data_IF_434094293547
#
_entry.id   IF_434094293547
#
_cell.length_a   1.000
_cell.length_b   1.000
_cell.length_c   1.000
_cell.angle_alpha   90.00
_cell.angle_beta   90.00
_cell.angle_gamma   90.00
#
_symmetry.space_group_name_H-M   'P 1'
#
loop_
_entity.id
_entity.type
_entity.pdbx_description
1 polymer ?
#
# COMPACT_ATOMS: atom_id res chain seq x y z
N UNK A 1 14.81 11.28 -30.21
CA UNK A 1 15.27 12.00 -29.35
C UNK A 1 14.29 11.55 -27.88
N UNK A 2 14.76 10.32 -27.51
CA UNK A 2 13.88 9.93 -26.14
C UNK A 2 13.76 10.96 -25.21
N UNK A 3 12.56 11.64 -24.83
CA UNK A 3 11.83 12.34 -23.52
C UNK A 3 11.81 11.58 -22.87
N UNK A 4 12.90 11.22 -21.67
CA UNK A 4 12.03 10.50 -20.25
C UNK A 4 11.12 11.98 -19.74
N UNK A 5 9.95 11.25 -19.45
CA UNK A 5 9.06 11.93 -18.73
C UNK A 5 9.45 11.61 -17.26
N UNK A 6 10.36 12.59 -16.68
CA UNK A 6 10.20 12.64 -15.28
C UNK A 6 8.87 11.97 -14.12
N UNK A 7 8.09 10.79 -14.42
CA UNK A 7 7.50 11.14 -13.48
C UNK A 7 7.85 11.09 -11.89
N UNK A 8 6.92 11.97 -11.38
CA UNK A 8 7.76 12.61 -9.56
C UNK A 8 6.93 11.68 -8.86
N UNK A 9 7.38 10.45 -8.28
CA UNK A 9 7.09 9.75 -7.78
C UNK A 9 7.63 10.15 -6.18
N UNK A 10 6.17 10.15 -4.97
CA UNK A 10 6.61 10.09 -3.86
C UNK A 10 6.97 8.49 -3.40
N UNK A 11 8.35 8.94 -2.29
CA UNK A 11 8.53 7.75 -1.45
C UNK A 11 7.05 7.76 0.18
N UNK A 12 6.61 6.97 0.10
CA UNK A 12 5.85 6.34 1.41
C UNK A 12 7.71 6.42 2.23
N UNK A 13 8.31 6.51 2.27
CA UNK A 13 9.48 6.23 3.29
C UNK A 13 10.40 7.57 4.15
N UNK A 14 9.38 8.33 4.01
CA UNK A 14 10.11 9.81 5.15
C UNK A 14 8.44 10.27 6.28
N UNK A 15 9.32 10.72 7.33
CA UNK A 15 8.41 11.33 7.99
C UNK A 15 8.44 12.79 7.49
N UNK A 16 7.74 14.10 7.31
CA UNK A 16 8.00 15.41 6.96
C UNK A 16 7.86 16.09 8.27
N UNK A 17 8.70 16.66 8.63
CA UNK A 17 8.51 17.68 9.91
C UNK A 17 7.34 19.07 9.81
N UNK A 18 5.96 18.76 9.74
CA UNK A 18 5.25 20.28 10.10
C UNK A 18 5.37 21.27 10.77
N UNK A 19 6.70 22.04 10.84
CA UNK A 19 7.11 22.86 11.92
C UNK A 19 8.65 23.65 10.22
N UNK A 20 8.76 22.79 9.49
CA UNK A 20 9.75 23.16 8.78
C UNK A 20 9.54 21.47 7.27
N UNK A 21 8.40 22.40 6.87
CA UNK A 21 7.84 21.20 5.18
C UNK A 21 9.14 21.16 4.66
N UNK A 22 10.39 21.72 4.75
CA UNK A 22 11.46 21.31 3.16
C UNK A 22 12.59 20.38 4.01
N UNK A 23 12.09 19.57 5.46
CA UNK A 23 12.79 19.07 6.72
C UNK A 23 12.61 17.41 6.35
N UNK A 24 12.83 16.71 6.00
CA UNK A 24 12.65 14.79 5.99
C UNK A 24 13.57 14.28 7.02
N UNK A 25 13.21 13.56 7.56
CA UNK A 25 13.19 12.61 8.58
C UNK A 25 13.35 11.34 8.17
N UNK A 26 14.91 10.94 8.54
CA UNK A 26 15.36 9.40 7.29
C UNK A 26 14.87 8.59 8.16
N UNK A 27 14.20 7.63 7.13
CA UNK A 27 14.30 6.33 7.20
C UNK A 27 15.09 5.70 7.37
N UNK A 28 15.34 4.72 8.98
CA UNK A 28 16.77 3.87 8.69
C UNK A 28 16.39 2.20 8.47
N UNK A 29 15.00 1.94 8.79
CA UNK A 29 14.99 0.47 8.59
C UNK A 29 13.59 -0.03 8.03
N UNK A 30 12.87 -0.86 7.25
CA UNK A 30 11.93 -0.84 6.89
C UNK A 30 11.84 -2.90 7.16
N UNK A 31 10.64 -3.33 8.26
CA UNK A 31 10.49 -5.02 8.14
C UNK A 31 9.25 -4.99 7.57
N UNK A 32 9.37 -5.97 6.51
CA UNK A 32 7.77 -6.25 5.95
C UNK A 32 7.57 -7.88 5.84
N UNK A 33 6.24 -8.16 7.36
CA UNK A 33 6.11 -9.48 7.00
C UNK A 33 4.53 -9.78 6.75
N UNK A 34 4.50 -10.93 6.15
CA UNK A 34 3.41 -10.95 4.73
C UNK A 34 3.14 -12.79 5.29
N UNK A 35 1.70 -13.15 5.44
CA UNK A 35 1.18 -14.48 5.40
C UNK A 35 0.01 -14.19 4.17
N UNK A 36 -0.11 -15.14 3.43
CA UNK A 36 -1.45 -15.14 2.10
C UNK A 36 -1.38 -16.66 2.19
N UNK A 37 -2.68 -16.96 2.60
CA UNK A 37 -3.42 -17.84 2.68
C UNK A 37 -4.53 -18.08 1.61
N UNK A 38 -5.23 -18.77 0.70
CA UNK A 38 -5.52 -19.00 -0.72
C UNK A 38 -5.65 -16.92 -1.13
N UNK A 39 -7.05 -16.75 -0.88
CA UNK A 39 -7.54 -15.34 -1.44
C UNK A 39 -6.70 -14.20 -0.45
N UNK A 40 -6.58 -14.35 0.68
CA UNK A 40 -6.26 -13.00 1.68
C UNK A 40 -4.91 -13.16 1.85
N UNK A 41 -4.35 -11.83 2.48
CA UNK A 41 -3.30 -11.55 3.13
C UNK A 41 -2.83 -10.69 4.43
N UNK A 42 -2.53 -11.56 5.39
CA UNK A 42 -2.12 -10.67 6.52
C UNK A 42 -0.66 -9.88 6.62
N UNK A 43 -0.78 -8.69 6.78
CA UNK A 43 0.83 -7.89 6.59
C UNK A 43 0.76 -6.72 7.79
N UNK A 44 1.69 -7.30 7.84
CA UNK A 44 2.59 -5.96 8.99
C UNK A 44 3.56 -5.57 8.47
N UNK A 45 4.23 -3.96 8.84
CA UNK A 45 5.45 -3.67 7.89
C UNK A 45 5.76 -2.77 9.33
N UNK A 46 6.88 -2.74 9.49
CA UNK A 46 7.73 -2.21 10.57
C UNK A 46 8.50 -1.14 10.26
N UNK A 47 8.55 0.51 10.41
CA UNK A 47 9.26 1.21 9.83
C UNK A 47 9.81 2.14 10.99
N UNK A 48 11.06 2.30 10.88
CA UNK A 48 12.17 2.77 12.22
C UNK A 48 11.97 4.21 11.56
N UNK A 49 12.33 5.36 12.16
CA UNK A 49 12.20 6.51 11.89
C UNK A 49 13.64 7.13 12.88
N UNK A 50 14.33 7.92 12.35
CA UNK A 50 15.15 8.92 13.75
C UNK A 50 15.56 10.46 13.70
N UNK A 51 14.69 11.08 14.62
CA UNK A 51 14.70 12.41 14.40
C UNK A 51 15.85 13.07 14.43
N UNK A 52 16.89 13.12 13.34
CA UNK A 52 18.33 13.98 13.45
C UNK A 52 18.43 15.24 14.29
N UNK A 53 17.46 15.93 13.87
CA UNK A 53 17.05 17.69 14.68
C UNK A 53 17.77 18.04 16.24
N UNK A 54 18.29 19.20 16.50
CA UNK A 54 18.69 19.24 17.60
C UNK A 54 17.33 20.03 18.83
N UNK A 55 16.07 19.73 18.05
CA UNK A 55 14.63 19.84 18.49
C UNK A 55 13.35 19.19 18.85
N UNK A 56 12.78 19.62 18.89
CA UNK A 56 11.55 18.44 19.11
C UNK A 56 10.80 18.44 17.76
N UNK A 57 10.44 17.42 16.96
CA UNK A 57 9.65 17.89 15.79
C UNK A 57 8.50 17.16 16.27
N UNK A 58 7.50 17.55 15.08
CA UNK A 58 6.28 16.96 14.65
C UNK A 58 6.04 16.44 13.45
N UNK A 59 5.76 14.89 13.33
CA UNK A 59 5.72 14.38 11.61
C UNK A 59 4.68 14.07 11.01
N UNK A 60 4.81 13.86 9.76
CA UNK A 60 3.67 13.50 8.89
C UNK A 60 4.05 12.27 8.06
N UNK A 61 3.51 11.16 8.40
CA UNK A 61 3.58 10.22 7.33
C UNK A 61 2.71 9.53 6.74
N UNK A 62 2.44 9.83 5.09
CA UNK A 62 1.51 9.20 4.57
C UNK A 62 1.35 7.73 4.12
N UNK A 63 0.71 6.44 4.19
CA UNK A 63 1.13 5.27 3.73
C UNK A 63 -0.30 4.58 3.28
N UNK A 64 -0.14 4.07 1.91
CA UNK A 64 -0.89 3.75 0.65
C UNK A 64 -1.23 2.31 1.31
N UNK A 65 -2.45 2.03 1.32
CA UNK A 65 -2.67 0.65 1.14
C UNK A 65 -3.76 0.34 -0.07
N UNK A 66 -4.19 -1.01 -0.29
CA UNK A 66 -5.01 -1.19 -1.07
C UNK A 66 -6.55 -0.76 -0.66
N UNK A 67 -7.20 -0.27 -2.20
CA UNK A 67 -8.89 -0.10 -1.25
C UNK A 67 -9.57 -1.48 -0.41
N UNK A 68 -9.24 -2.36 -0.58
CA UNK A 68 -10.05 -3.64 0.07
C UNK A 68 -8.92 -3.75 1.51
N UNK A 69 -8.18 -2.92 1.54
CA UNK A 69 -7.44 -3.34 3.08
C UNK A 69 -8.09 -2.58 4.17
N UNK A 70 -8.31 -3.93 5.58
CA UNK A 70 -8.43 -3.38 6.85
C UNK A 70 -7.36 -3.39 7.94
N UNK A 71 -6.87 -2.29 7.95
CA UNK A 71 -5.65 -1.49 9.28
C UNK A 71 -6.64 -2.61 10.34
N UNK A 72 -6.24 -3.02 11.43
CA UNK A 72 -6.63 -3.77 12.46
C UNK A 72 -5.67 -3.29 13.66
N UNK A 73 -4.22 -3.19 13.32
CA UNK A 73 -3.35 -2.51 14.93
C UNK A 73 -2.49 -1.89 14.29
N UNK A 74 -2.32 -1.06 14.78
CA UNK A 74 -1.22 0.27 15.26
C UNK A 74 -0.43 0.41 16.22
N UNK A 75 0.63 0.17 16.26
CA UNK A 75 1.91 0.59 17.28
C UNK A 75 2.68 1.46 17.06
N UNK A 76 2.53 2.72 18.09
CA UNK A 76 4.18 3.83 18.13
C UNK A 76 5.46 3.24 19.10
N UNK A 77 6.30 2.79 19.03
CA UNK A 77 7.46 2.55 19.98
C UNK A 77 8.33 4.09 19.75
N UNK A 78 8.55 4.57 21.14
CA UNK A 78 9.48 5.84 21.23
C UNK A 78 10.42 5.31 22.19
N UNK A 79 11.59 5.37 22.43
CA UNK A 79 12.46 5.05 23.58
C UNK A 79 11.94 3.16 24.49
N UNK A 80 11.62 3.45 25.45
CA UNK A 80 11.09 2.27 26.06
C UNK A 80 9.77 2.11 26.47
N UNK A 81 8.77 3.29 25.83
CA UNK A 81 7.64 2.94 25.39
C UNK A 81 7.09 2.34 24.17
N UNK A 82 5.63 1.63 24.44
CA UNK A 82 5.00 1.17 23.20
C UNK A 82 3.56 1.70 23.63
N UNK A 83 3.51 2.64 22.48
CA UNK A 83 2.00 2.90 22.68
C UNK A 83 0.89 2.28 21.55
N UNK A 84 -0.21 1.53 21.97
CA UNK A 84 -0.87 0.87 21.19
C UNK A 84 -2.46 2.01 20.89
N UNK A 85 -2.72 1.87 19.70
CA UNK A 85 -4.03 2.36 19.27
C UNK A 85 -4.98 2.14 19.62
N UNK A 86 -6.09 3.30 20.06
CA UNK A 86 -7.22 2.52 20.11
C UNK A 86 -8.02 2.74 19.31
N UNK A 87 -8.87 2.09 18.39
CA UNK A 87 -9.91 3.03 17.84
C UNK A 87 -10.78 3.46 18.25
N UNK A 88 -11.36 4.71 17.56
CA UNK A 88 -12.42 5.76 17.85
C UNK A 88 -13.07 6.24 16.78
N UNK A 89 -14.26 7.18 16.90
CA UNK A 89 -14.72 7.82 15.82
C UNK A 89 -14.21 8.85 15.58
N UNK A 90 -13.54 9.40 14.08
CA UNK A 90 -12.89 10.26 13.96
C UNK A 90 -12.89 11.26 14.35
N UNK A 91 -13.88 12.58 14.93
CA UNK A 91 -13.58 13.52 15.27
C UNK A 91 -13.06 13.21 16.70
N UNK A 92 -13.41 11.90 17.29
CA UNK A 92 -13.16 11.95 18.73
C UNK A 92 -11.57 11.33 18.89
N UNK A 93 -11.16 10.81 18.22
CA UNK A 93 -9.46 10.75 17.62
C UNK A 93 -8.71 12.08 17.86
N UNK A 94 -9.67 12.77 16.78
CA UNK A 94 -8.58 13.82 16.74
C UNK A 94 -9.27 14.92 17.43
N UNK A 95 -9.89 15.24 18.63
CA UNK A 95 -9.96 15.65 19.88
C UNK A 95 -9.23 15.31 20.37
N UNK A 96 -8.76 14.23 20.78
CA UNK A 96 -8.21 14.03 21.61
C UNK A 96 -6.63 13.68 21.82
N UNK A 97 -6.21 13.49 20.39
CA UNK A 97 -5.12 13.66 19.93
C UNK A 97 -4.73 15.75 20.26
N UNK A 98 -5.41 16.61 19.41
CA UNK A 98 -5.03 17.81 20.07
C UNK A 98 -4.81 18.43 21.69
N UNK A 99 -5.73 17.30 22.19
CA UNK A 99 -5.37 17.74 24.00
C UNK A 99 -4.27 17.31 24.08
N UNK A 100 -3.89 16.31 23.97
CA UNK A 100 -2.64 15.63 24.18
C UNK A 100 -1.50 16.42 23.71
N UNK A 101 -1.68 17.17 22.66
CA UNK A 101 -0.53 17.68 21.91
C UNK A 101 -0.48 19.22 22.77
N UNK A 102 -1.61 20.15 23.28
CA UNK A 102 -1.57 20.87 23.84
C UNK A 102 -0.95 20.80 25.56
N UNK A 103 -1.86 19.70 26.30
CA UNK A 103 -1.19 19.42 27.36
C UNK A 103 0.80 19.27 27.41
N UNK A 104 1.25 19.04 26.27
CA UNK A 104 2.96 18.81 26.14
C UNK A 104 3.46 17.56 25.94
N UNK A 105 1.96 16.67 25.89
CA UNK A 105 2.18 14.95 25.75
C UNK A 105 2.77 14.56 24.44
N UNK A 106 3.29 13.76 24.15
CA UNK A 106 3.51 13.19 22.94
C UNK A 106 2.19 12.24 22.38
N UNK A 107 1.71 12.25 20.78
CA UNK A 107 0.37 11.95 20.49
C UNK A 107 0.46 11.37 19.31
N UNK A 108 -0.31 10.34 18.98
CA UNK A 108 -0.20 9.82 18.12
C UNK A 108 -1.91 9.58 17.39
N UNK A 109 -1.84 9.71 15.78
CA UNK A 109 -3.09 9.42 15.38
C UNK A 109 -2.89 8.97 13.90
N UNK A 110 -3.40 7.63 13.53
CA UNK A 110 -3.65 7.10 11.97
C UNK A 110 -4.84 6.81 11.90
N UNK A 111 -5.21 7.91 10.97
CA UNK A 111 -6.94 8.29 9.86
C UNK A 111 -6.41 8.14 8.85
N UNK A 112 -7.76 7.97 7.90
CA UNK A 112 -7.64 7.49 6.51
C UNK A 112 -8.06 9.18 6.02
N UNK A 113 -7.43 9.20 5.09
CA UNK A 113 -7.64 10.68 4.37
C UNK A 113 -8.72 10.86 3.72
N UNK A 114 -9.41 11.69 3.71
CA UNK A 114 -10.67 12.38 3.34
C UNK A 114 -10.84 12.95 1.74
N UNK A 115 -9.96 12.35 1.26
CA UNK A 115 -10.12 12.63 -0.13
C UNK A 115 -9.48 11.45 -0.68
N UNK A 116 -9.00 10.31 -0.50
CA UNK A 116 -8.35 9.07 -0.96
C UNK A 116 -8.61 7.65 0.09
N UNK A 117 -9.58 7.23 -0.22
CA UNK A 117 -9.61 5.76 0.51
C UNK A 117 -8.29 5.16 0.71
N UNK A 118 -8.07 5.20 -0.12
CA UNK A 118 -6.73 4.13 -0.38
C UNK A 118 -5.54 4.52 0.40
N UNK A 119 -5.10 5.38 1.17
CA UNK A 119 -4.48 6.65 2.06
C UNK A 119 -4.34 6.94 3.82
N UNK A 120 -3.72 6.21 4.23
CA UNK A 120 -3.66 6.72 5.81
C UNK A 120 -2.50 7.38 6.34
N UNK A 121 -3.11 8.57 6.92
CA UNK A 121 -2.75 9.42 7.25
C UNK A 121 -1.56 9.66 8.65
N UNK A 122 -0.72 9.32 9.51
CA UNK A 122 0.27 8.96 10.89
C UNK A 122 0.59 10.38 10.56
N UNK A 123 0.47 10.89 12.27
CA UNK A 123 0.57 12.11 12.83
C UNK A 123 1.51 11.47 13.96
N UNK A 124 2.73 11.70 14.02
CA UNK A 124 3.62 12.10 15.22
C UNK A 124 3.79 12.83 15.61
N UNK A 125 3.21 13.30 16.97
CA UNK A 125 3.54 14.21 17.78
C UNK A 125 4.84 14.37 18.84
N UNK A 126 5.48 15.73 18.74
CA UNK A 126 6.64 15.82 19.06
C UNK A 126 7.69 14.63 19.94
N UNK A 127 8.26 13.95 18.57
CA UNK A 127 9.41 13.09 18.42
C UNK A 127 10.85 13.85 19.10
N UNK A 128 11.23 13.80 20.25
CA UNK A 128 12.27 14.21 21.10
C UNK A 128 13.95 14.09 19.77
N UNK A 129 14.60 15.43 19.86
CA UNK A 129 15.99 15.02 19.93
C UNK A 129 16.43 13.80 19.85
N UNK A 130 17.54 13.64 18.36
CA UNK A 130 18.43 11.95 18.51
C UNK A 130 17.10 10.86 18.75
N UNK A 131 16.01 10.49 18.81
CA UNK A 131 15.14 9.72 19.56
C UNK A 131 14.75 8.95 18.15
N UNK A 132 14.41 7.75 17.79
CA UNK A 132 14.14 7.13 17.46
C UNK A 132 12.35 6.42 17.82
N UNK A 133 11.59 6.64 16.48
CA UNK A 133 9.95 6.40 16.65
C UNK A 133 10.23 4.98 15.42
N UNK A 134 9.66 4.05 15.94
CA UNK A 134 9.38 2.63 15.51
C UNK A 134 7.72 2.58 14.93
N UNK A 135 7.26 2.70 14.20
CA UNK A 135 5.87 2.55 13.45
C UNK A 135 5.49 1.31 12.99
N UNK A 136 4.95 0.53 13.91
CA UNK A 136 4.17 -0.65 13.24
C UNK A 136 2.22 -0.49 13.03
N UNK A 137 2.64 -1.64 11.03
CA UNK A 137 1.20 -1.39 11.18
C UNK A 137 0.52 -2.81 11.01
N UNK A 138 -0.49 -3.13 11.29
CA UNK A 138 -0.97 -4.48 10.91
C UNK A 138 -2.06 -4.39 10.10
N UNK A 139 -1.94 -5.24 8.89
CA UNK A 139 -3.38 -5.27 7.91
C UNK A 139 -3.44 -6.51 7.39
N UNK A 140 -5.40 -6.57 7.46
CA UNK A 140 -5.44 -7.63 6.06
C UNK A 140 -6.34 -6.95 5.01
N UNK A 141 -5.99 -7.99 3.66
CA UNK A 141 -6.26 -7.42 2.48
C UNK A 141 -6.56 -8.84 1.30
N UNK A 142 -7.94 -8.42 0.59
CA UNK A 142 -8.02 -9.75 -0.21
C UNK A 142 -7.26 -9.74 -1.15
N UNK A 143 -6.91 -10.80 -2.11
CA UNK A 143 -5.98 -11.09 -3.03
C UNK A 143 -6.43 -11.07 -5.01
N UNK A 144 -6.74 -10.36 -5.41
CA UNK A 144 -7.41 -10.29 -7.08
C UNK A 144 -6.59 -11.31 -7.91
N UNK A 145 -7.90 -11.92 -8.64
CA UNK A 145 -7.69 -13.04 -9.86
C UNK A 145 -7.02 -12.18 -10.72
N UNK A 146 -5.99 -12.35 -11.42
CA UNK A 146 -5.45 -11.86 -12.55
C UNK A 146 -5.10 -12.86 -13.96
N UNK A 147 -4.89 -12.46 -15.38
CA UNK A 147 -4.72 -13.39 -16.13
C UNK A 147 -6.23 -14.35 -16.36
N UNK A 148 -7.12 -13.59 -16.28
CA UNK A 148 -8.21 -14.75 -16.59
C UNK A 148 -8.28 -15.98 -15.62
N UNK A 149 -8.14 -15.72 -14.49
CA UNK A 149 -8.26 -16.55 -13.31
C UNK A 149 -7.01 -17.54 -12.79
N UNK A 150 -6.05 -17.29 -13.15
CA UNK A 150 -4.76 -18.23 -14.15
C UNK A 150 -3.64 -18.15 -12.70
N UNK A 151 -3.65 -16.45 -12.18
CA UNK A 151 -2.56 -15.84 -11.26
C UNK A 151 -3.19 -15.36 -9.73
N UNK A 152 -3.11 -15.40 -8.39
CA UNK A 152 -3.01 -14.31 -7.64
C UNK A 152 -2.04 -13.34 -7.78
N UNK A 153 -2.65 -11.91 -7.50
CA UNK A 153 -1.55 -10.92 -7.09
C UNK A 153 -1.68 -10.20 -5.96
N UNK A 154 -0.42 -10.49 -5.34
CA UNK A 154 -0.07 -9.69 -3.89
C UNK A 154 0.61 -8.14 -4.20
N UNK A 155 -0.07 -7.33 -4.09
CA UNK A 155 0.94 -5.65 -3.89
C UNK A 155 0.73 -5.30 -2.77
N UNK A 156 2.13 -4.62 -2.24
CA UNK A 156 2.71 -3.60 -1.13
C UNK A 156 2.67 -2.62 -1.80
N UNK A 157 1.96 -1.37 -1.47
CA UNK A 157 1.74 -0.07 -1.91
C UNK A 157 3.11 0.63 -1.30
N UNK A 158 4.16 1.04 -2.33
CA UNK A 158 5.11 1.33 -1.51
C UNK A 158 5.68 2.37 -1.88
N UNK A 159 4.43 3.44 -3.00
CA UNK A 159 4.86 4.69 -3.81
C UNK A 159 3.52 5.12 -3.67
N UNK A 160 3.79 6.36 -3.25
CA UNK A 160 2.58 7.58 -2.78
C UNK A 160 2.05 7.83 -4.39
N UNK A 161 0.83 7.61 -5.40
CA UNK A 161 0.89 7.88 -6.36
C UNK A 161 0.68 9.79 -6.38
N UNK A 162 1.29 10.33 -8.42
CA UNK A 162 1.24 11.99 -8.36
C UNK A 162 -0.28 12.53 -8.00
N UNK A 163 -1.38 11.70 -8.12
CA UNK A 163 -2.65 12.07 -8.02
C UNK A 163 -3.19 12.45 -6.26
N UNK A 164 -2.25 12.30 -5.30
CA UNK A 164 -1.87 13.24 -4.13
C UNK A 164 -1.31 14.03 -4.05
N UNK A 165 -1.19 14.94 -4.92
CA UNK A 165 -0.64 16.20 -4.86
C UNK A 165 -1.85 17.58 -4.22
N UNK A 166 -1.59 17.91 -3.12
CA UNK A 166 -2.87 19.28 -2.82
C UNK A 166 -2.91 20.57 -3.93
N UNK A 167 -1.62 20.61 -5.13
CA UNK A 167 -1.29 21.20 -6.51
C UNK A 167 -2.71 21.03 -7.15
N UNK A 168 -2.95 19.64 -7.54
CA UNK A 168 -3.74 19.12 -8.33
C UNK A 168 -5.23 18.62 -7.48
N UNK A 169 -5.46 19.16 -6.71
CA UNK A 169 -6.51 18.70 -5.61
C UNK A 169 -6.63 16.82 -4.57
N UNK A 170 -5.22 17.21 -4.57
CA UNK A 170 -4.95 15.85 -3.88
C UNK A 170 -5.07 16.05 -2.42
N UNK A 171 -4.12 15.29 -1.37
CA UNK A 171 -4.54 15.36 -0.25
C UNK A 171 -4.66 16.37 0.75
N UNK A 172 -5.54 17.23 1.44
CA UNK A 172 -6.05 17.69 2.22
C UNK A 172 -5.00 17.99 3.84
N UNK A 173 -3.48 17.44 3.84
CA UNK A 173 -3.20 17.14 5.01
C UNK A 173 -1.93 18.43 5.18
N UNK A 174 -1.50 18.74 6.44
CA UNK A 174 -0.17 19.99 6.53
C UNK A 174 1.04 18.99 6.01
N UNK A 175 1.00 17.69 5.46
CA UNK A 175 1.73 17.21 4.26
C UNK A 175 1.53 17.61 2.62
N UNK A 176 1.79 18.89 2.73
CA UNK A 176 1.84 19.40 1.42
C UNK A 176 2.65 18.41 0.19
N UNK A 177 2.60 17.94 -0.50
CA UNK A 177 3.13 17.05 -1.05
C UNK A 177 4.27 17.86 -2.29
N UNK A 178 4.58 19.11 -1.89
CA UNK A 178 5.81 19.48 -2.55
C UNK A 178 7.25 18.38 -2.54
N UNK A 179 7.21 17.80 -3.72
CA UNK A 179 8.55 17.11 -3.84
C UNK A 179 9.52 16.98 -3.83
N UNK A 180 10.51 16.39 -3.32
CA UNK A 180 11.83 16.63 -3.49
C UNK A 180 11.83 15.06 -4.04
N UNK A 181 12.11 14.63 -5.04
CA UNK A 181 13.08 13.66 -5.22
C UNK A 181 14.16 12.89 -4.57
N UNK A 182 14.25 12.46 -3.46
CA UNK A 182 15.06 12.08 -2.57
C UNK A 182 15.58 10.46 -3.86
N UNK A 183 17.04 10.70 -4.20
CA UNK A 183 17.28 9.50 -4.92
C UNK A 183 18.00 8.29 -4.44
N UNK A 184 18.06 8.60 -3.36
CA UNK A 184 18.52 7.56 -2.15
C UNK A 184 18.40 8.14 -0.53
N UNK A 185 17.44 6.78 -0.01
CA UNK A 185 17.42 7.40 1.47
C UNK A 185 18.09 5.97 1.69
N UNK A 186 19.14 6.01 2.83
CA UNK A 186 19.83 4.61 2.70
C UNK A 186 19.16 4.35 4.08
N UNK A 187 18.10 3.79 4.03
CA UNK A 187 17.39 2.40 4.65
C UNK A 187 17.89 0.86 4.59
N UNK A 188 17.40 0.15 5.55
CA UNK A 188 17.83 -1.49 5.36
C UNK A 188 16.68 -2.29 4.75
N UNK A 189 16.01 -2.33 4.01
CA UNK A 189 14.64 -3.16 4.04
C UNK A 189 15.06 -4.61 3.87
N UNK A 190 13.66 -5.45 5.24
CA UNK A 190 13.95 -7.03 5.00
C UNK A 190 12.62 -7.18 4.97
N UNK A 191 12.44 -7.97 4.08
CA UNK A 191 11.21 -8.65 3.37
C UNK A 191 11.02 -9.81 3.60
N UNK A 192 9.70 -10.49 3.93
CA UNK A 192 9.46 -11.86 4.29
C UNK A 192 8.12 -12.29 4.12
N UNK A 193 7.75 -12.83 3.36
CA UNK A 193 6.38 -13.30 2.76
C UNK A 193 6.12 -14.81 3.02
N UNK A 194 5.40 -15.60 3.53
CA UNK A 194 5.01 -17.02 3.76
C UNK A 194 3.78 -17.37 2.86
N UNK A 195 3.93 -17.87 1.80
CA UNK A 195 2.67 -18.29 0.66
C UNK A 195 2.34 -19.64 1.09
N UNK A 196 0.99 -20.11 1.29
CA UNK A 196 0.59 -21.38 1.27
C UNK A 196 0.68 -22.14 -0.47
N UNK A 197 1.33 -23.27 0.07
CA UNK A 197 1.28 -24.04 -0.70
C UNK A 197 0.38 -24.51 -2.02
N UNK A 198 -0.99 -24.82 -1.04
CA UNK A 198 -1.86 -25.38 -1.92
C UNK A 198 -2.34 -24.33 -2.79
N UNK A 199 -2.58 -25.28 -4.11
CA UNK A 199 -3.21 -24.49 -5.50
C UNK A 199 -2.23 -23.41 -6.39
N UNK A 200 -0.99 -23.59 -5.68
CA UNK A 200 0.29 -23.05 -6.36
C UNK A 200 1.30 -23.42 -6.73
N UNK A 201 1.34 -23.51 -8.21
CA UNK A 201 2.71 -23.88 -9.16
C UNK A 201 3.99 -23.29 -8.94
N UNK A 202 3.91 -21.87 -9.01
CA UNK A 202 5.00 -21.20 -9.37
C UNK A 202 4.40 -19.85 -8.74
N UNK A 203 5.72 -19.06 -8.14
CA UNK A 203 5.73 -17.73 -7.63
C UNK A 203 6.99 -16.89 -8.34
N UNK A 204 6.59 -15.80 -8.64
CA UNK A 204 7.15 -14.65 -9.26
C UNK A 204 7.51 -13.44 -9.22
N UNK A 205 8.29 -12.78 -8.92
CA UNK A 205 7.79 -10.82 -8.85
C UNK A 205 8.42 -10.46 -10.23
N UNK A 206 7.29 -9.36 -10.82
CA UNK A 206 8.36 -8.15 -11.70
C UNK A 206 8.78 -7.04 -11.15
N UNK A 207 8.90 -7.07 -10.04
CA UNK A 207 8.97 -5.92 -8.96
C UNK A 207 10.15 -6.08 -8.48
N UNK A 208 10.64 -6.92 -8.05
CA UNK A 208 11.74 -7.23 -7.11
C UNK A 208 12.29 -8.44 -7.30
N UNK A 209 13.96 -9.07 -7.24
CA UNK A 209 14.50 -10.02 -7.56
C UNK A 209 13.81 -10.54 -6.24
N UNK A 210 13.41 -11.92 -6.11
CA UNK A 210 13.21 -12.18 -5.26
C UNK A 210 14.17 -14.16 -5.02
N UNK A 211 13.84 -14.74 -3.65
CA UNK A 211 14.20 -15.74 -3.83
C UNK A 211 13.37 -16.42 -2.82
N UNK A 212 13.26 -17.99 -3.16
CA UNK A 212 12.25 -18.64 -1.79
C UNK A 212 13.05 -19.97 -1.82
N UNK A 213 12.23 -20.29 -0.62
CA UNK A 213 12.93 -21.16 0.47
C UNK A 213 11.67 -22.49 0.40
N UNK A 214 12.32 -23.60 0.04
CA UNK A 214 11.12 -24.83 -0.82
C UNK A 214 10.96 -25.52 0.49
N UNK A 215 12.10 -25.52 1.75
CA UNK A 215 12.11 -26.79 2.90
C UNK A 215 11.00 -27.05 3.29
N UNK A 216 10.38 -25.85 3.81
CA UNK A 216 8.90 -26.23 4.06
C UNK A 216 7.71 -27.02 3.74
N UNK A 217 7.33 -27.56 4.57
CA UNK A 217 6.44 -28.69 3.92
C UNK A 217 5.39 -27.87 3.28
N UNK A 218 4.54 -27.14 4.18
CA UNK A 218 3.13 -26.72 3.71
C UNK A 218 2.98 -25.23 3.13
N UNK A 219 4.27 -24.65 3.46
CA UNK A 219 4.58 -23.16 2.72
C UNK A 219 5.75 -22.66 1.95
N UNK A 220 5.95 -21.67 1.18
CA UNK A 220 7.14 -21.22 0.80
C UNK A 220 7.21 -19.62 1.51
N UNK A 221 8.42 -20.08 1.63
CA UNK A 221 8.77 -18.21 2.29
C UNK A 221 9.82 -17.73 1.09
N UNK A 222 9.53 -15.99 0.98
CA UNK A 222 9.75 -15.33 0.34
C UNK A 222 10.14 -14.41 0.95
N UNK A 223 11.64 -13.97 0.62
CA UNK A 223 12.17 -13.18 0.88
C UNK A 223 13.02 -12.07 -0.41
N UNK A 224 13.80 -11.33 -0.23
CA UNK A 224 14.16 -10.56 -1.60
C UNK A 224 15.86 -11.22 -1.87
N UNK A 225 16.19 -11.12 -2.67
CA UNK A 225 17.59 -12.23 -2.80
C UNK A 225 18.65 -10.91 -2.80
N UNK A 226 18.36 -9.51 -3.34
CA UNK A 226 19.80 -8.45 -2.72
C UNK A 226 19.84 -8.26 -1.88
N UNK A 227 21.11 -7.65 -1.12
CA UNK A 227 20.67 -6.86 0.11
C UNK A 227 20.53 -5.40 -0.90
N UNK A 228 20.10 -4.74 0.23
CA UNK A 228 19.99 -2.86 -0.08
C UNK A 228 18.88 -2.94 -0.98
N UNK A 229 17.33 -3.64 -1.20
CA UNK A 229 16.56 -3.17 -2.27
C UNK A 229 15.80 -1.83 -2.02
N UNK A 230 14.97 -1.51 -2.79
CA UNK A 230 14.59 0.43 -2.44
C UNK A 230 13.27 -0.46 -3.04
N UNK A 231 12.35 0.89 -1.99
CA UNK A 231 10.71 0.73 -2.22
C UNK A 231 10.61 1.42 -3.07
N UNK A 232 11.06 2.01 -4.29
CA UNK A 232 11.16 2.82 -5.75
C UNK A 232 9.49 2.52 -6.30
N UNK A 233 9.25 1.18 -6.14
CA UNK A 233 7.95 0.84 -6.91
C UNK A 233 7.17 -0.60 -5.92
N UNK A 234 6.15 -0.60 -5.87
CA UNK A 234 5.37 -1.26 -5.37
C UNK A 234 5.88 -2.83 -5.34
N UNK A 235 5.89 -3.46 -3.94
CA UNK A 235 6.04 -4.70 -4.31
C UNK A 235 4.90 -6.04 -4.36
N UNK A 236 5.54 -6.38 -5.57
CA UNK A 236 4.35 -7.35 -6.27
C UNK A 236 4.51 -9.01 -6.39
N UNK A 237 3.53 -9.93 -6.13
CA UNK A 237 4.29 -10.81 -6.05
C UNK A 237 2.54 -11.33 -6.97
N UNK A 238 3.43 -12.18 -8.05
CA UNK A 238 2.18 -12.95 -8.77
C UNK A 238 2.71 -14.50 -8.72
N UNK A 239 0.95 -15.32 -7.91
CA UNK A 239 1.47 -16.53 -7.39
C UNK A 239 0.34 -17.22 -8.90
N UNK A 240 1.15 -17.82 -9.68
CA UNK A 240 0.42 -19.03 -10.33
C UNK A 240 -0.29 -20.14 -9.92
N UNK A 241 -1.32 -20.50 -10.20
CA UNK A 241 -2.17 -21.66 -9.95
C UNK A 241 -2.11 -22.52 -10.73
N UNK A 242 -2.32 -24.07 -10.07
CA UNK A 242 -1.94 -25.09 -10.83
C UNK A 242 -3.16 -25.37 -11.74
N UNK A 243 -4.21 -25.03 -11.89
CA UNK A 243 -5.31 -24.86 -12.16
C UNK A 243 -5.93 -23.63 -12.22
N UNK A 244 -6.50 -23.70 -13.38
CA UNK A 244 -7.62 -22.39 -13.12
C UNK A 244 -8.56 -22.41 -11.86
N UNK A 245 -8.69 -20.82 -11.05
CA UNK A 245 -9.11 -21.10 -10.06
C UNK A 245 -11.14 -20.98 -9.94
N UNK A 246 -11.25 -22.16 -9.61
CA UNK A 246 -12.66 -22.73 -9.59
C UNK A 246 -13.72 -22.88 -8.38
N UNK A 247 -14.82 -22.03 -8.46
CA UNK A 247 -15.81 -21.87 -7.20
C UNK A 247 -15.63 -23.18 -5.71
N UNK A 248 -15.10 -22.65 -5.10
CA UNK A 248 -14.52 -22.84 -3.78
C UNK A 248 -15.03 -22.19 -2.52
N UNK A 249 -14.81 -23.20 -1.18
CA UNK A 249 -15.46 -22.55 -0.08
C UNK A 249 -13.95 -22.51 0.84
N UNK A 250 -13.22 -21.43 0.72
CA UNK A 250 -11.92 -20.79 1.47
C UNK A 250 -11.69 -21.41 2.72
N UNK A 251 -12.49 -20.93 3.62
CA UNK A 251 -12.92 -21.12 4.84
C UNK A 251 -14.16 -21.42 5.93
N UNK A 252 -14.74 -21.93 6.95
CA UNK A 252 -15.80 -22.59 7.09
C UNK A 252 -15.05 -22.25 8.99
N UNK A 253 -16.07 -20.96 9.38
CA UNK A 253 -15.93 -20.97 10.74
C UNK A 253 -17.72 -20.67 11.34
N UNK A 254 -17.23 -20.75 12.72
CA UNK A 254 -18.84 -20.81 13.63
C UNK A 254 -19.90 -20.36 12.88
N UNK A 255 -19.68 -18.87 12.84
CA UNK A 255 -20.19 -17.73 12.02
C UNK A 255 -19.92 -17.25 10.95
N UNK A 256 -19.23 -17.39 10.09
CA UNK A 256 -18.68 -17.02 8.85
C UNK A 256 -18.45 -17.94 7.93
N UNK A 257 -18.64 -17.38 6.74
CA UNK A 257 -18.51 -18.80 5.22
C UNK A 257 -17.23 -17.92 4.81
N UNK A 258 -16.57 -17.68 4.01
CA UNK A 258 -15.59 -17.37 2.72
C UNK A 258 -15.85 -18.68 1.76
N UNK A 259 -16.59 -17.85 0.60
CA UNK A 259 -16.60 -18.53 -0.77
C UNK A 259 -16.00 -17.84 -1.90
N UNK A 260 -15.08 -18.15 -2.83
CA UNK A 260 -15.27 -17.51 -3.96
C UNK A 260 -15.54 -18.40 -4.82
N UNK A 261 -16.55 -17.55 -5.67
CA UNK A 261 -16.96 -17.74 -7.00
C UNK A 261 -16.59 -17.10 -8.46
N UNK A 262 -15.87 -17.83 -9.07
CA UNK A 262 -15.03 -17.68 -10.55
C UNK A 262 -16.15 -18.16 -11.59
N UNK A 263 -16.68 -17.41 -12.46
CA UNK A 263 -17.16 -18.00 -13.83
C UNK A 263 -16.01 -19.03 -14.51
N UNK A 264 -16.39 -19.71 -14.96
CA UNK A 264 -16.08 -21.14 -16.17
C UNK A 264 -15.74 -19.95 -17.39
N UNK A 265 -14.86 -20.82 -18.18
CA UNK A 265 -15.45 -19.90 -19.60
C UNK A 265 -16.35 -20.57 -20.35
N UNK A 266 -16.62 -22.18 -19.75
CA UNK A 266 -17.70 -22.21 -20.52
C UNK A 266 -19.14 -22.06 -20.25
N UNK A 267 -18.86 -21.60 -18.38
CA UNK A 267 -19.61 -20.48 -18.43
C UNK A 267 -20.40 -19.29 -19.03
N UNK A 268 -19.35 -18.88 -19.22
CA UNK A 268 -19.42 -17.11 -19.57
C UNK A 268 -20.02 -17.34 -21.24
N UNK A 269 -19.50 -18.93 -22.13
CA UNK A 269 -19.81 -19.47 -23.13
C UNK A 269 -21.36 -19.56 -23.34
N UNK A 270 -21.84 -20.56 -22.29
CA UNK A 270 -23.19 -20.56 -21.83
C UNK A 270 -23.90 -19.05 -22.28
N UNK A 271 -23.43 -18.10 -21.24
CA UNK A 271 -24.33 -17.02 -21.27
C UNK A 271 -24.46 -16.48 -22.79
N UNK A 272 -22.95 -16.25 -23.48
CA UNK A 272 -23.30 -15.89 -25.14
C UNK A 272 -23.63 -16.63 -25.52
N UNK A 273 -23.97 -17.87 -25.20
CA UNK A 273 -24.77 -18.39 -26.35
C UNK A 273 -26.71 -18.51 -26.40
N UNK A 274 -26.99 -18.28 -25.44
CA UNK A 274 -28.16 -18.43 -24.80
C UNK A 274 -28.91 -17.19 -24.85
N UNK A 275 -28.06 -16.24 -25.45
CA UNK A 275 -28.69 -14.42 -24.86
C UNK A 275 -28.08 -13.77 -25.67
N UNK A 276 -28.61 -13.31 -26.81
CA UNK A 276 -28.11 -11.99 -27.61
C UNK A 276 -28.28 -10.79 -26.47
N UNK A 277 -27.18 -11.08 -25.66
CA UNK A 277 -26.47 -10.16 -24.90
C UNK A 277 -26.00 -8.66 -25.44
N UNK A 278 -26.65 -7.89 -26.19
CA UNK A 278 -25.91 -6.49 -26.48
C UNK A 278 -25.61 -5.88 -25.35
N UNK A 279 -24.34 -5.82 -25.06
CA UNK A 279 -24.07 -4.96 -24.04
C UNK A 279 -23.57 -3.69 -24.82
N UNK A 280 -24.41 -2.75 -24.08
CA UNK A 280 -23.79 -0.96 -24.70
C UNK A 280 -23.04 -0.62 -23.68
N UNK A 281 -21.53 -0.09 -24.35
CA UNK A 281 -20.69 0.74 -23.68
C UNK A 281 -21.19 1.91 -24.10
N UNK A 282 -21.65 3.01 -23.59
CA UNK A 282 -21.41 4.26 -24.16
C UNK A 282 -19.82 5.42 -23.19
N UNK A 283 -19.02 5.19 -23.86
CA UNK A 283 -17.48 6.44 -23.44
C UNK A 283 -18.02 7.61 -23.26
N UNK A 284 -17.95 8.10 -22.28
CA UNK A 284 -17.74 9.57 -22.03
C UNK A 284 -16.68 10.36 -22.00
N UNK A 285 -15.74 11.19 -22.99
CA UNK A 285 -14.73 11.33 -23.05
C UNK A 285 -14.32 12.89 -22.47
N UNK A 286 -13.53 13.48 -21.65
CA UNK A 286 -13.41 14.86 -21.95
C UNK A 286 -12.69 15.63 -23.21
N UNK A 287 -13.28 16.18 -23.56
CA UNK A 287 -12.75 17.08 -24.92
C UNK A 287 -11.99 18.88 -24.49
N UNK A 288 -12.04 18.49 -23.14
CA UNK A 288 -11.71 20.47 -22.78
C UNK A 288 -10.02 20.65 -23.34
N UNK A 289 -10.21 21.73 -23.40
CA UNK A 289 -8.80 21.91 -23.98
C UNK A 289 -7.29 21.42 -22.94
N UNK A 290 -7.52 21.15 -21.72
CA UNK A 290 -6.95 20.61 -20.96
C UNK A 290 -6.12 19.10 -21.29
N UNK A 291 -6.93 18.57 -22.51
CA UNK A 291 -6.83 17.22 -22.95
C UNK A 291 -5.95 17.55 -24.20
N UNK A 292 -5.74 18.77 -24.70
CA UNK A 292 -4.45 19.07 -25.35
C UNK A 292 -3.01 18.56 -24.82
N UNK A 293 -2.65 18.91 -23.88
CA UNK A 293 -1.56 18.89 -23.11
C UNK A 293 -1.14 17.43 -22.77
N UNK A 294 0.25 17.31 -22.52
CA UNK A 294 1.14 15.80 -22.69
C UNK A 294 0.69 14.79 -23.70
N UNK A 295 -0.44 14.78 -24.61
CA UNK A 295 -0.71 14.20 -25.53
C UNK A 295 -1.89 13.22 -25.21
N UNK A 296 -2.42 13.43 -24.16
CA UNK A 296 -3.37 12.90 -23.12
C UNK A 296 -4.96 12.74 -24.33
N UNK A 297 -5.31 13.65 -25.14
CA UNK A 297 -6.64 13.14 -26.04
C UNK A 297 -5.91 12.03 -27.12
N UNK A 298 -4.50 12.08 -27.54
CA UNK A 298 -4.41 11.12 -28.36
C UNK A 298 -4.22 9.72 -27.82
N UNK A 299 -3.85 9.50 -26.56
CA UNK A 299 -3.64 8.61 -25.33
C UNK A 299 -5.50 8.02 -25.83
N UNK A 300 -6.17 9.10 -25.09
CA UNK A 300 -7.55 8.91 -24.79
C UNK A 300 -7.81 7.97 -26.38
N UNK A 301 -7.67 8.52 -27.68
CA UNK A 301 -8.14 7.80 -28.70
C UNK A 301 -7.13 6.71 -29.16
N UNK A 302 -6.14 6.57 -28.64
CA UNK A 302 -5.76 5.03 -29.09
C UNK A 302 -6.27 3.90 -28.12
N UNK A 303 -6.59 4.41 -26.90
CA UNK A 303 -7.26 3.42 -26.06
C UNK A 303 -8.61 3.08 -26.52
N UNK A 304 -9.11 3.89 -26.80
CA UNK A 304 -10.60 3.72 -27.57
C UNK A 304 -10.57 2.97 -29.15
N UNK A 305 -9.98 2.10 -29.74
CA UNK A 305 -9.07 2.17 -30.98
C UNK A 305 -9.11 0.41 -30.75
#
# INVERSE_FOLDING_TARGET
>A
MSTKVKTNILLPSMLRNQQNQQQLIPLQRVNVAATIRSFAADVSITQLFRNEETTPIKAVYCFPIEEQAAIYSFIARIDDREITAQLKKKKTAQKAYNEALQAGHGAYLLEQDEKSQDNFVINVGALPPGKECEIVISYVTELNLVENGTKIRFVIPTTIAPRYNPGIGGISSPASTTSKYVQSVPYIIDFRCQVEKVGINSISSTSHPIQIDLNKQDFYIITFSQQNTSLDREILLDMQLVENHSNTILAVETNAVMASFTPSEEDCQRVMNNTDLTNEFIFVVDCSGSMDDENKIELARQAML
#
